data_IF_021820189479
#
_entry.id   IF_021820189479
#
_cell.length_a   1.000
_cell.length_b   1.000
_cell.length_c   1.000
_cell.angle_alpha   90.00
_cell.angle_beta   90.00
_cell.angle_gamma   90.00
#
_symmetry.space_group_name_H-M   'P 1'
#
loop_
_entity.id
_entity.type
_entity.pdbx_description
1 polymer ?
#
# COMPACT_ATOMS: atom_id res chain seq x y z
N UNK A 1 17.06 27.14 24.97
CA UNK A 1 16.88 26.62 23.53
C UNK A 1 17.21 25.23 23.14
N UNK A 2 16.39 24.71 23.07
CA UNK A 2 15.81 23.18 22.46
C UNK A 2 15.66 23.02 21.01
N UNK A 3 16.81 22.75 20.65
CA UNK A 3 16.83 22.94 18.90
C UNK A 3 15.61 21.50 18.13
N UNK A 4 14.33 21.86 17.80
CA UNK A 4 13.65 21.59 16.65
C UNK A 4 14.42 21.40 15.37
N UNK A 5 15.26 19.83 15.54
CA UNK A 5 15.82 20.05 14.33
C UNK A 5 15.13 18.80 13.84
N UNK A 6 14.33 18.80 12.65
CA UNK A 6 14.14 18.03 11.78
C UNK A 6 13.17 16.45 11.72
N UNK A 7 12.27 16.42 11.53
CA UNK A 7 11.70 15.14 12.08
C UNK A 7 11.06 15.58 10.26
N UNK A 8 11.79 15.30 9.62
CA UNK A 8 11.12 15.15 7.85
C UNK A 8 11.42 13.44 8.15
N UNK A 9 10.75 13.15 7.74
CA UNK A 9 10.32 11.08 7.79
C UNK A 9 11.21 11.13 6.24
N UNK A 10 12.12 10.80 6.03
CA UNK A 10 13.21 10.73 5.03
C UNK A 10 12.83 9.57 4.36
N UNK A 11 11.29 9.00 3.58
CA UNK A 11 11.42 7.54 2.88
C UNK A 11 12.25 7.96 1.59
N UNK A 12 13.29 8.90 1.32
CA UNK A 12 13.33 9.10 -0.22
C UNK A 12 14.80 8.77 -0.31
N UNK A 13 15.65 7.69 0.34
CA UNK A 13 16.79 7.50 -0.59
C UNK A 13 17.04 6.26 1.00
N UNK A 14 16.72 5.27 0.09
CA UNK A 14 17.46 3.66 -0.01
C UNK A 14 16.92 3.12 -1.51
N UNK A 15 17.22 3.38 -2.41
CA UNK A 15 16.59 2.58 -3.90
C UNK A 15 17.92 2.27 -4.27
N UNK A 16 18.79 1.30 -3.52
CA UNK A 16 20.07 0.39 -4.26
C UNK A 16 19.51 -0.23 -5.62
N UNK A 17 20.11 0.29 -6.46
CA UNK A 17 20.16 -0.45 -7.95
C UNK A 17 20.54 -1.65 -7.44
N UNK A 18 20.43 -2.55 -8.67
CA UNK A 18 20.90 -4.00 -8.61
C UNK A 18 20.13 -5.27 -7.81
N UNK A 19 18.98 -5.59 -8.14
CA UNK A 19 18.21 -6.77 -7.64
C UNK A 19 16.89 -6.76 -7.42
N UNK A 20 16.03 -5.82 -7.68
CA UNK A 20 14.54 -5.41 -7.95
C UNK A 20 13.97 -6.35 -8.76
N UNK A 21 12.93 -7.34 -7.91
CA UNK A 21 12.21 -8.64 -9.39
C UNK A 21 10.98 -7.70 -10.13
N UNK A 22 10.95 -8.21 -11.18
CA UNK A 22 10.42 -7.06 -12.25
C UNK A 22 8.88 -6.99 -11.58
N UNK A 23 8.71 -5.24 -11.66
CA UNK A 23 7.90 -4.44 -11.29
C UNK A 23 6.24 -5.29 -11.37
N UNK A 24 6.12 -6.19 -12.72
CA UNK A 24 5.08 -6.84 -12.80
C UNK A 24 4.62 -7.97 -12.21
N UNK A 25 5.33 -8.66 -11.07
CA UNK A 25 5.55 -9.47 -10.31
C UNK A 25 5.58 -9.61 -8.83
N UNK A 26 5.59 -8.41 -8.58
CA UNK A 26 5.46 -7.69 -7.57
C UNK A 26 4.35 -7.25 -6.94
N UNK A 27 3.66 -6.23 -8.02
CA UNK A 27 2.55 -5.34 -7.81
C UNK A 27 1.16 -6.27 -8.01
N UNK A 28 1.24 -7.65 -8.73
CA UNK A 28 0.13 -8.37 -8.39
C UNK A 28 -0.18 -9.13 -6.64
N UNK A 29 1.33 -9.16 -6.56
CA UNK A 29 1.27 -10.06 -5.01
C UNK A 29 0.89 -8.89 -4.30
N UNK A 30 1.16 -7.55 -3.98
CA UNK A 30 0.60 -6.17 -3.36
C UNK A 30 -0.73 -6.46 -3.34
N UNK A 31 -1.04 -5.92 -4.68
CA UNK A 31 -2.64 -6.22 -5.08
C UNK A 31 -3.14 -7.46 -4.20
N UNK A 32 -3.39 -8.85 -4.27
CA UNK A 32 -4.14 -9.40 -3.93
C UNK A 32 -3.67 -9.17 -2.21
N UNK A 33 -2.67 -9.08 -1.75
CA UNK A 33 -2.26 -8.71 0.10
C UNK A 33 -3.58 -8.22 0.30
N UNK A 34 -3.64 -6.52 -0.21
CA UNK A 34 -4.63 -5.54 0.10
C UNK A 34 -5.91 -6.26 -0.56
N UNK A 35 -6.35 -6.66 -1.07
CA UNK A 35 -7.73 -7.00 -1.45
C UNK A 35 -8.01 -8.27 -0.41
N UNK A 36 -7.29 -9.08 -0.23
CA UNK A 36 -6.88 -10.19 0.92
C UNK A 36 -7.45 -9.44 2.10
N UNK A 37 -6.74 -8.11 2.58
CA UNK A 37 -7.30 -7.42 3.87
C UNK A 37 -8.45 -6.72 3.79
N UNK A 38 -8.61 -6.25 2.67
CA UNK A 38 -10.35 -5.42 2.15
C UNK A 38 -11.32 -6.08 2.39
N UNK A 39 -11.09 -7.25 1.86
CA UNK A 39 -12.52 -8.77 1.85
C UNK A 39 -12.33 -9.28 3.17
N UNK A 40 -11.32 -9.19 4.15
CA UNK A 40 -11.47 -9.62 5.39
C UNK A 40 -12.22 -8.85 5.91
N UNK A 41 -11.76 -7.71 6.06
CA UNK A 41 -12.38 -6.37 6.73
C UNK A 41 -13.65 -6.51 6.89
N UNK A 42 -14.30 -6.32 5.05
CA UNK A 42 -15.63 -6.19 5.10
C UNK A 42 -16.36 -7.59 5.46
N UNK A 43 -16.04 -8.77 5.66
CA UNK A 43 -16.40 -9.67 6.27
C UNK A 43 -16.81 -9.52 7.86
N UNK A 44 -14.95 -9.16 8.84
CA UNK A 44 -15.44 -8.34 9.86
C UNK A 44 -16.64 -7.59 10.35
N UNK A 45 -16.27 -6.35 9.50
CA UNK A 45 -18.11 -5.52 9.79
C UNK A 45 -19.08 -6.24 9.81
N UNK A 46 -19.36 -7.03 8.77
CA UNK A 46 -20.64 -7.82 8.59
C UNK A 46 -20.83 -8.68 9.24
N UNK A 47 -19.79 -9.18 10.37
CA UNK A 47 -20.25 -10.04 11.41
C UNK A 47 -20.40 -9.09 12.59
N UNK A 48 -19.21 -8.16 13.00
CA UNK A 48 -19.03 -7.74 14.25
C UNK A 48 -19.79 -6.17 14.22
N UNK A 49 -20.20 -5.96 12.88
CA UNK A 49 -20.79 -4.36 12.77
C UNK A 49 -19.69 -3.50 12.24
N UNK A 50 -19.69 -2.53 11.31
CA UNK A 50 -19.62 -1.60 10.91
C UNK A 50 -19.05 -0.42 11.05
N UNK A 51 -19.22 -0.52 12.86
CA UNK A 51 -19.03 0.28 13.73
C UNK A 51 -17.48 0.53 14.73
N UNK A 52 -17.23 -1.14 14.02
CA UNK A 52 -15.93 -1.67 15.30
C UNK A 52 -14.91 -1.00 13.58
N UNK A 53 -13.89 -0.84 14.26
CA UNK A 53 -12.37 -0.40 13.79
C UNK A 53 -11.59 -1.79 13.27
N UNK A 54 -11.15 -2.08 12.11
CA UNK A 54 -10.91 -3.01 11.31
C UNK A 54 -9.24 -2.73 11.52
N UNK A 55 -8.58 -2.42 12.17
CA UNK A 55 -7.29 -2.32 12.92
C UNK A 55 -6.33 -2.76 11.95
N UNK A 56 -5.24 -2.70 12.25
CA UNK A 56 -3.46 -3.43 11.97
C UNK A 56 -3.82 -4.87 12.34
N UNK A 57 -3.86 -4.76 14.01
CA UNK A 57 -4.24 -6.53 14.32
C UNK A 57 -5.20 -7.60 13.64
N UNK A 58 -6.24 -6.88 13.28
CA UNK A 58 -7.18 -7.93 12.47
C UNK A 58 -6.58 -7.81 10.86
N UNK A 59 -5.63 -6.79 10.03
CA UNK A 59 -5.03 -7.10 8.92
C UNK A 59 -3.99 -8.09 9.17
N UNK A 60 -2.92 -7.73 10.05
CA UNK A 60 -1.62 -9.00 10.42
C UNK A 60 -2.26 -10.26 10.62
N UNK A 61 -3.63 -9.93 10.88
CA UNK A 61 -4.32 -11.68 10.93
C UNK A 61 -4.74 -12.24 9.92
N UNK A 62 -5.73 -11.64 8.98
CA UNK A 62 -5.90 -11.22 7.85
C UNK A 62 -4.78 -11.95 6.49
N UNK A 63 -3.60 -11.28 6.88
CA UNK A 63 -2.21 -11.07 5.85
C UNK A 63 -1.41 -11.57 7.01
N UNK A 64 -0.50 -12.28 6.80
CA UNK A 64 1.06 -12.68 7.70
C UNK A 64 1.87 -11.73 7.85
N UNK A 65 1.60 -10.48 7.96
CA UNK A 65 2.35 -9.28 7.16
C UNK A 65 3.84 -9.40 8.25
N UNK A 66 3.51 -10.11 9.34
CA UNK A 66 4.96 -10.04 10.10
C UNK A 66 5.87 -11.10 9.63
N UNK A 67 5.52 -12.14 8.68
CA UNK A 67 6.38 -13.33 7.85
C UNK A 67 6.12 -12.88 6.55
N UNK A 68 5.52 -12.43 5.58
CA UNK A 68 5.61 -12.20 4.25
C UNK A 68 6.69 -10.70 3.68
N UNK A 69 6.78 -11.67 3.13
CA UNK A 69 7.38 -10.06 1.78
C UNK A 69 6.49 -9.04 1.71
N UNK A 70 5.60 -9.10 2.00
CA UNK A 70 4.71 -7.68 1.81
C UNK A 70 4.34 -7.41 3.01
N UNK A 71 4.50 -5.89 3.55
CA UNK A 71 3.94 -5.07 4.91
C UNK A 71 2.83 -4.46 4.38
N UNK A 72 1.39 -4.39 5.33
CA UNK A 72 0.35 -4.01 5.17
C UNK A 72 0.46 -3.27 6.59
N UNK A 73 -0.07 -1.78 6.52
CA UNK A 73 -0.48 -0.95 7.41
C UNK A 73 -1.80 -0.18 7.26
N UNK A 74 -2.75 -0.47 8.22
CA UNK A 74 -3.68 0.19 8.46
C UNK A 74 -3.78 1.72 9.02
N UNK A 75 -3.66 2.43 8.25
CA UNK A 75 -3.96 3.95 8.85
C UNK A 75 -5.26 4.52 8.98
N UNK A 76 -6.34 3.95 8.70
CA UNK A 76 -7.53 4.13 9.48
C UNK A 76 -8.75 2.68 9.11
N UNK A 77 -9.36 2.41 10.40
CA UNK A 77 -10.09 1.17 10.07
C UNK A 77 -11.23 0.71 10.07
N UNK A 78 -12.19 2.16 10.16
CA UNK A 78 -13.23 2.22 10.30
C UNK A 78 -14.20 2.43 8.36
N UNK A 79 -15.29 1.64 8.21
CA UNK A 79 -15.40 1.62 7.15
C UNK A 79 -15.94 2.49 6.32
N UNK A 80 -15.94 3.81 6.74
CA UNK A 80 -16.11 5.03 5.83
C UNK A 80 -14.74 5.40 5.82
N UNK A 81 -13.89 5.47 6.25
CA UNK A 81 -12.54 5.91 6.60
C UNK A 81 -11.29 4.67 6.06
N UNK A 82 -11.54 3.52 5.72
CA UNK A 82 -11.08 2.64 6.18
C UNK A 82 -9.98 2.93 4.82
N UNK A 83 -8.31 2.63 5.32
CA UNK A 83 -7.44 2.65 4.21
C UNK A 83 -5.87 1.81 4.62
N UNK A 84 -5.49 0.31 3.66
CA UNK A 84 -4.69 -0.10 4.40
C UNK A 84 -3.62 0.35 2.78
N UNK A 85 -2.24 0.40 3.27
CA UNK A 85 -1.06 0.87 2.22
C UNK A 85 0.02 -0.50 2.42
N UNK A 86 0.03 -1.49 1.33
CA UNK A 86 0.47 -2.10 1.38
C UNK A 86 2.27 -2.07 0.73
N UNK A 87 3.23 -2.49 1.29
CA UNK A 87 4.84 -2.14 0.58
C UNK A 87 5.50 -3.78 0.55
N UNK A 88 6.32 -3.76 -0.65
CA UNK A 88 6.74 -5.19 -0.57
C UNK A 88 8.24 -4.63 -0.09
N UNK A 89 9.00 -5.78 0.25
CA UNK A 89 10.25 -5.78 1.02
C UNK A 89 11.35 -5.14 -0.08
N UNK A 90 11.43 -5.92 -0.88
CA UNK A 90 12.40 -5.85 -2.14
C UNK A 90 12.09 -4.66 -3.19
N UNK A 91 10.92 -3.31 -2.91
CA UNK A 91 10.35 -2.89 -3.96
C UNK A 91 10.16 -1.14 -3.47
N UNK A 92 10.30 -0.75 -4.30
CA UNK A 92 10.09 0.77 -3.51
C UNK A 92 8.33 1.15 -3.94
N UNK A 93 7.66 -0.02 -4.43
CA UNK A 93 6.08 -0.04 -4.94
C UNK A 93 5.55 0.66 -3.72
N UNK A 94 4.95 1.09 -3.63
CA UNK A 94 3.33 1.54 -2.58
C UNK A 94 2.62 1.83 -3.39
N UNK A 95 1.43 1.15 -2.79
CA UNK A 95 0.03 0.56 -3.05
C UNK A 95 -0.76 0.95 -2.14
N UNK A 96 -1.67 1.78 -2.08
CA UNK A 96 -2.71 1.99 -1.47
C UNK A 96 -4.52 1.39 -1.82
N UNK A 97 -5.18 0.76 -0.90
CA UNK A 97 -6.32 0.52 -0.81
C UNK A 97 -7.22 1.58 -0.13
N UNK A 98 -8.37 1.73 -0.70
CA UNK A 98 -9.35 2.83 0.27
C UNK A 98 -10.88 2.11 1.14
N UNK A 99 -11.49 2.95 0.98
CA UNK A 99 -12.83 2.70 1.63
C UNK A 99 -13.59 1.81 0.80
N UNK A 100 -13.47 2.35 -0.31
CA UNK A 100 -14.54 1.75 -1.84
C UNK A 100 -13.67 0.50 -2.63
N UNK A 101 -12.42 0.09 -2.09
CA UNK A 101 -11.78 -1.06 -2.21
C UNK A 101 -11.18 -0.59 -3.81
N UNK A 102 -11.44 0.96 -4.18
CA UNK A 102 -10.18 0.85 -5.34
C UNK A 102 -8.50 0.95 -4.58
N UNK A 103 -8.10 0.36 -5.98
CA UNK A 103 -6.55 0.13 -5.47
C UNK A 103 -5.31 1.16 -6.42
N UNK A 104 -4.40 2.23 -5.43
CA UNK A 104 -3.98 3.21 -6.11
C UNK A 104 -2.07 2.58 -6.11
N UNK A 105 -1.48 2.86 -7.10
CA UNK A 105 -0.26 2.94 -6.82
C UNK A 105 0.55 4.39 -7.15
N UNK A 106 1.23 4.68 -5.67
CA UNK A 106 2.19 5.81 -5.43
C UNK A 106 3.15 5.66 -6.26
N UNK A 107 3.26 6.72 -6.95
CA UNK A 107 4.73 7.02 -7.76
C UNK A 107 5.22 8.09 -7.52
N UNK A 108 6.34 8.71 -6.60
CA UNK A 108 6.49 9.99 -6.11
C UNK A 108 5.60 10.73 -5.76
N UNK A 109 4.89 11.90 -6.13
CA UNK A 109 4.17 12.73 -5.92
C UNK A 109 2.59 12.36 -6.58
N UNK A 110 2.63 11.51 -7.71
CA UNK A 110 1.63 11.07 -8.47
C UNK A 110 1.13 10.11 -7.45
N UNK A 111 -0.30 9.54 -7.55
CA UNK A 111 -1.30 8.75 -7.11
C UNK A 111 -2.34 8.21 -8.58
N UNK A 112 -2.32 7.10 -8.49
CA UNK A 112 -2.50 6.90 -10.53
C UNK A 112 -3.48 5.20 -9.88
N UNK A 113 -4.81 4.99 -9.81
CA UNK A 113 -5.81 3.86 -10.11
C UNK A 113 -4.92 2.74 -10.38
N UNK A 114 -4.84 1.30 -10.54
CA UNK A 114 -4.52 0.76 -10.85
C UNK A 114 -5.04 -0.03 -11.98
N UNK A 115 -6.68 0.63 -11.99
CA UNK A 115 -7.60 0.31 -13.45
C UNK A 115 -7.02 0.82 -14.81
N UNK A 116 -6.35 2.11 -14.53
CA UNK A 116 -6.13 3.02 -15.28
C UNK A 116 -4.78 2.38 -16.02
N UNK A 117 -3.99 1.10 -15.79
CA UNK A 117 -2.71 0.82 -16.22
C UNK A 117 -2.60 -0.73 -15.88
N UNK A 118 -2.21 -1.23 -17.21
CA UNK A 118 -2.06 -2.80 -16.95
C UNK A 118 -0.73 -3.14 -16.04
N UNK A 119 -1.65 -3.67 -15.49
CA UNK A 119 -0.41 -4.08 -14.22
C UNK A 119 0.63 -5.00 -14.67
N UNK A 120 0.50 -6.29 -15.00
CA UNK A 120 1.09 -7.30 -15.80
C UNK A 120 2.35 -6.38 -16.61
N UNK A 121 2.42 -5.15 -17.33
CA UNK A 121 2.63 -4.68 -18.03
C UNK A 121 3.61 -3.63 -17.14
N UNK A 122 3.41 -3.33 -15.96
CA UNK A 122 3.79 -2.42 -14.80
C UNK A 122 5.42 -1.60 -15.16
N UNK A 123 5.57 -1.00 -16.03
CA UNK A 123 6.67 0.10 -15.81
C UNK A 123 6.88 0.84 -15.16
N UNK A 124 7.63 0.61 -13.55
CA UNK A 124 7.52 1.69 -12.30
C UNK A 124 8.17 2.51 -12.51
N UNK A 125 9.10 2.80 -13.27
CA UNK A 125 9.88 3.92 -13.96
C UNK A 125 9.61 4.77 -14.72
N UNK A 126 9.04 4.06 -15.50
CA UNK A 126 8.03 4.98 -16.58
C UNK A 126 7.05 5.45 -16.18
N UNK A 127 6.36 5.03 -15.04
CA UNK A 127 5.16 5.73 -14.49
C UNK A 127 5.48 6.99 -13.39
N UNK A 128 6.69 6.62 -12.97
CA UNK A 128 7.49 7.39 -12.25
C UNK A 128 7.99 8.87 -13.05
N UNK A 129 8.26 8.47 -14.11
CA UNK A 129 8.89 9.45 -15.01
C UNK A 129 7.45 10.50 -15.97
N UNK A 130 6.40 9.83 -15.97
CA UNK A 130 5.24 10.06 -16.50
C UNK A 130 4.86 11.16 -14.96
N UNK A 131 4.85 11.38 -14.04
CA UNK A 131 4.66 11.44 -13.19
C UNK A 131 5.08 13.24 -13.00
N UNK A 132 4.52 14.12 -13.25
CA UNK A 132 5.25 15.34 -12.77
C UNK A 132 4.20 16.02 -11.68
N UNK A 133 5.38 16.50 -10.61
CA UNK A 133 5.75 17.04 -9.55
C UNK A 133 3.90 18.37 -9.95
N UNK A 134 3.48 18.16 -9.07
CA UNK A 134 2.29 19.90 -8.84
C UNK A 134 3.55 21.27 -8.10
#
# INVERSE_FOLDING_TARGET
MVVLAGMVIAWAVLVKEDGSLPSGKIAPSIIGALDQVYLGCTVYWFNQGSHLPCGQEIADKLHDSKKGEIKITVSNGLRQEFTAVGIHEKSPMVFRIDSEGDIFIKAKDCETNIDQIDIAKLDFKLLEAQCKPR
#
